data_IF_176970662984
#
_entry.id   IF_176970662984
#
_cell.length_a   1.000
_cell.length_b   1.000
_cell.length_c   1.000
_cell.angle_alpha   90.00
_cell.angle_beta   90.00
_cell.angle_gamma   90.00
#
_symmetry.space_group_name_H-M   'P 1'
#
loop_
_entity.id
_entity.type
_entity.pdbx_description
1 polymer ?
#
# COMPACT_ATOMS: atom_id res chain seq x y z
N UNK A 1 -48.53 30.70 -19.57
CA UNK A 1 -48.31 30.46 -18.57
C UNK A 1 -47.08 29.51 -18.98
N UNK A 2 -47.29 28.17 -20.12
CA UNK A 2 -46.14 27.68 -20.89
C UNK A 2 -45.21 28.02 -21.16
N UNK A 3 -44.89 29.77 -21.32
CA UNK A 3 -43.91 30.24 -21.97
C UNK A 3 -42.36 30.28 -20.72
N UNK A 4 -43.24 30.79 -19.48
CA UNK A 4 -42.22 30.83 -18.28
C UNK A 4 -41.84 29.43 -17.56
N UNK A 5 -42.44 28.14 -17.72
CA UNK A 5 -42.01 27.49 -17.46
C UNK A 5 -40.81 26.31 -17.89
N UNK A 6 -40.97 26.46 -20.03
CA UNK A 6 -40.05 26.32 -20.43
C UNK A 6 -38.61 27.40 -20.13
N UNK A 7 -38.86 28.52 -19.94
CA UNK A 7 -38.19 29.71 -19.46
C UNK A 7 -36.95 29.27 -18.03
N UNK A 8 -37.97 28.41 -17.12
CA UNK A 8 -37.30 28.70 -15.93
C UNK A 8 -36.36 27.18 -16.12
N UNK A 9 -37.08 25.98 -16.67
CA UNK A 9 -36.43 24.65 -17.53
C UNK A 9 -34.77 24.73 -17.96
N UNK A 10 -35.07 25.96 -18.58
CA UNK A 10 -33.85 26.23 -19.14
C UNK A 10 -32.47 26.94 -18.16
N UNK A 11 -33.18 27.96 -17.66
CA UNK A 11 -32.23 28.11 -16.39
C UNK A 11 -31.85 27.30 -15.69
N UNK A 12 -32.69 26.69 -14.67
CA UNK A 12 -32.19 25.17 -14.36
C UNK A 12 -31.41 24.16 -14.81
N UNK A 13 -31.39 23.84 -15.94
CA UNK A 13 -30.27 23.33 -16.91
C UNK A 13 -28.95 24.00 -16.82
N UNK A 14 -28.67 25.15 -16.75
CA UNK A 14 -27.54 25.69 -17.38
C UNK A 14 -26.58 25.55 -16.09
N UNK A 15 -27.66 26.18 -14.70
CA UNK A 15 -27.14 25.73 -13.57
C UNK A 15 -26.56 24.26 -12.95
N UNK A 16 -26.97 23.42 -13.77
CA UNK A 16 -26.74 22.33 -13.69
C UNK A 16 -25.32 21.50 -14.59
N UNK A 17 -25.00 22.24 -15.76
CA UNK A 17 -24.01 22.04 -16.73
C UNK A 17 -23.08 23.21 -16.06
N UNK A 18 -23.06 24.27 -15.27
CA UNK A 18 -21.97 24.82 -15.09
C UNK A 18 -21.39 24.24 -13.79
N UNK A 19 -22.15 23.39 -13.28
CA UNK A 19 -21.53 22.36 -12.04
C UNK A 19 -20.40 21.25 -12.14
N UNK A 20 -20.51 20.56 -13.14
CA UNK A 20 -19.84 19.96 -13.86
C UNK A 20 -18.58 20.21 -14.29
N UNK A 21 -17.75 21.02 -14.36
CA UNK A 21 -16.56 21.72 -14.68
C UNK A 21 -15.81 21.89 -13.12
N UNK A 22 -15.91 21.01 -12.49
CA UNK A 22 -14.54 20.62 -11.37
C UNK A 22 -13.74 19.68 -12.22
N UNK A 23 -12.68 20.79 -12.39
CA UNK A 23 -11.94 19.68 -12.92
C UNK A 23 -11.09 19.70 -11.07
N UNK A 24 -11.57 18.59 -10.96
CA UNK A 24 -11.01 17.94 -9.46
C UNK A 24 -10.04 17.44 -10.24
N UNK A 25 -8.83 18.25 -10.76
CA UNK A 25 -7.01 17.88 -10.10
C UNK A 25 -7.31 17.34 -9.06
N UNK A 26 -7.58 16.46 -8.71
CA UNK A 26 -6.97 15.74 -7.01
C UNK A 26 -5.73 16.55 -6.79
N UNK A 27 -5.82 17.93 -6.51
CA UNK A 27 -4.93 18.24 -5.63
C UNK A 27 -4.57 17.47 -4.48
N UNK A 28 -4.10 16.13 -4.33
CA UNK A 28 -2.82 15.79 -3.45
C UNK A 28 -2.07 16.42 -4.09
N UNK A 29 -0.85 17.51 -4.24
CA UNK A 29 0.08 17.81 -4.00
C UNK A 29 1.24 16.84 -3.48
N UNK A 30 1.21 15.50 -4.33
CA UNK A 30 2.46 14.59 -3.48
C UNK A 30 3.52 15.20 -4.07
N UNK A 31 3.89 15.76 -2.78
CA UNK A 31 5.61 16.11 -2.55
C UNK A 31 6.43 14.90 -3.32
N UNK A 32 6.91 15.47 -4.60
CA UNK A 32 7.83 14.49 -5.36
C UNK A 32 8.87 15.01 -5.47
N UNK A 33 9.98 14.51 -6.05
CA UNK A 33 11.55 15.09 -5.64
C UNK A 33 12.32 14.60 -6.97
N UNK A 34 13.52 15.14 -7.21
CA UNK A 34 14.38 14.60 -8.32
C UNK A 34 15.00 13.85 -7.78
N UNK A 35 15.12 13.03 -7.38
CA UNK A 35 15.81 11.24 -6.93
C UNK A 35 14.90 10.75 -5.76
N UNK A 36 15.30 9.37 -5.93
CA UNK A 36 14.70 8.26 -5.21
C UNK A 36 15.10 8.80 -3.16
N UNK A 37 16.38 8.73 -3.45
CA UNK A 37 17.04 9.17 -2.34
C UNK A 37 16.39 9.77 -1.43
N UNK A 38 16.21 11.36 -2.07
CA UNK A 38 15.36 12.12 -1.69
C UNK A 38 13.77 12.19 -0.99
N UNK A 39 13.20 10.72 -2.00
CA UNK A 39 11.95 10.73 -1.09
C UNK A 39 11.91 10.30 -0.96
N UNK A 40 12.85 8.87 -0.20
CA UNK A 40 12.75 7.92 0.84
C UNK A 40 13.33 8.70 2.40
N UNK A 41 14.31 9.93 1.63
CA UNK A 41 14.53 10.52 3.35
C UNK A 41 13.75 11.16 3.81
N UNK A 42 13.00 11.70 3.03
CA UNK A 42 11.55 12.71 3.44
C UNK A 42 10.72 11.75 4.17
N UNK A 43 10.05 10.33 3.38
CA UNK A 43 9.11 9.30 3.44
C UNK A 43 9.39 9.42 5.19
N UNK A 44 10.90 8.85 5.34
CA UNK A 44 11.59 8.73 6.92
C UNK A 44 11.32 9.48 7.75
N UNK A 45 11.66 11.03 7.21
CA UNK A 45 11.47 11.70 8.27
C UNK A 45 10.34 12.37 8.43
N UNK A 46 9.77 12.71 7.32
CA UNK A 46 8.39 13.58 7.79
C UNK A 46 6.99 12.69 8.52
N UNK A 47 7.05 11.31 7.72
CA UNK A 47 5.86 10.61 7.97
C UNK A 47 6.02 9.53 8.85
N UNK A 48 7.14 9.46 9.28
CA UNK A 48 7.23 8.23 10.26
C UNK A 48 8.92 8.14 11.24
N UNK A 49 8.91 8.71 12.24
CA UNK A 49 9.96 9.09 12.88
C UNK A 49 10.07 7.33 14.13
N UNK A 50 8.79 7.12 13.94
CA UNK A 50 8.59 6.06 14.82
C UNK A 50 7.71 4.43 14.12
N UNK A 51 8.23 4.24 13.52
CA UNK A 51 7.74 2.89 12.17
C UNK A 51 9.20 2.41 12.17
N UNK A 52 9.16 1.42 11.93
CA UNK A 52 9.51 -0.13 11.68
C UNK A 52 9.78 0.05 9.98
N UNK A 53 10.59 0.18 8.91
CA UNK A 53 10.43 0.22 7.49
C UNK A 53 11.15 -1.22 7.10
N UNK A 54 10.62 -1.70 6.28
CA UNK A 54 10.99 -3.05 5.30
C UNK A 54 11.32 -2.91 4.14
N UNK A 55 12.26 -2.56 3.30
CA UNK A 55 12.36 -2.71 1.86
C UNK A 55 11.95 -3.99 1.67
N UNK A 56 11.21 -4.33 0.70
CA UNK A 56 10.80 -5.11 -0.13
C UNK A 56 11.18 -5.68 -1.90
N UNK A 57 11.77 -6.15 -2.01
CA UNK A 57 12.31 -6.25 -3.97
C UNK A 57 11.74 -7.26 -4.42
N UNK A 58 10.87 -7.45 -5.05
CA UNK A 58 9.64 -8.71 -6.06
C UNK A 58 10.64 -8.96 -6.91
N UNK A 59 10.53 -10.44 -7.38
CA UNK A 59 10.96 -11.17 -8.38
C UNK A 59 10.56 -10.19 -9.95
N UNK A 60 9.35 -9.56 -9.85
CA UNK A 60 8.82 -8.75 -10.76
C UNK A 60 9.28 -7.62 -11.34
N UNK A 61 10.38 -7.28 -10.35
CA UNK A 61 11.04 -5.76 -10.02
C UNK A 61 10.95 -4.80 -9.26
N UNK A 62 9.39 -5.07 -8.87
CA UNK A 62 8.80 -3.66 -8.06
C UNK A 62 9.53 -3.71 -6.70
N UNK A 63 9.59 -2.20 -6.35
CA UNK A 63 10.46 -2.16 -4.79
C UNK A 63 9.04 -1.70 -4.06
N UNK A 64 8.68 -2.34 -2.74
CA UNK A 64 7.62 -2.66 -1.71
C UNK A 64 8.61 -1.87 -0.30
N UNK A 65 8.04 -0.85 -0.03
CA UNK A 65 8.36 -0.55 1.33
C UNK A 65 6.99 -0.55 2.44
N UNK A 66 7.18 -2.17 2.91
CA UNK A 66 6.39 -2.38 4.31
C UNK A 66 6.44 -1.65 5.71
N UNK A 67 5.64 -0.87 6.05
CA UNK A 67 5.86 -0.07 7.30
C UNK A 67 4.86 -0.76 8.81
N UNK A 68 5.77 -0.81 9.36
CA UNK A 68 5.09 -0.84 10.70
C UNK A 68 4.82 -0.26 11.93
N UNK A 69 4.15 0.40 12.32
CA UNK A 69 3.99 1.43 12.86
C UNK A 69 3.08 0.91 14.34
N UNK A 70 3.26 1.74 15.63
CA UNK A 70 2.64 1.14 16.74
C UNK A 70 1.19 0.59 16.61
N UNK A 71 1.41 -0.34 17.76
CA UNK A 71 0.14 -1.48 17.80
C UNK A 71 -0.14 -2.29 16.66
N UNK A 72 1.44 -2.73 16.13
CA UNK A 72 1.16 -3.60 14.84
C UNK A 72 0.71 -3.06 13.73
N UNK A 73 0.46 -1.76 13.51
CA UNK A 73 -0.07 -1.88 11.84
C UNK A 73 0.40 -1.42 10.93
N UNK A 74 0.33 -2.31 10.15
CA UNK A 74 0.45 -2.47 8.53
C UNK A 74 0.77 -1.37 7.63
N UNK A 75 1.09 -1.01 6.79
CA UNK A 75 0.66 -0.61 5.28
C UNK A 75 1.55 -0.85 4.48
N UNK A 76 1.51 -0.58 3.23
CA UNK A 76 2.81 -0.80 2.15
C UNK A 76 2.61 0.05 1.33
N UNK A 77 3.49 0.58 0.89
CA UNK A 77 4.50 1.71 0.17
C UNK A 77 4.79 1.45 -1.14
N UNK A 78 4.94 2.52 -2.32
CA UNK A 78 5.54 2.20 -3.78
C UNK A 78 6.34 3.28 -3.61
N UNK A 79 7.36 3.00 -4.35
CA UNK A 79 7.80 4.17 -5.47
C UNK A 79 7.29 4.34 -6.78
N UNK A 80 6.50 5.58 -6.76
CA UNK A 80 6.54 6.46 -8.11
C UNK A 80 7.10 7.23 -8.39
N UNK A 81 7.26 7.08 -10.17
CA UNK A 81 7.65 7.56 -11.13
C UNK A 81 7.14 8.70 -11.94
N UNK A 82 6.89 9.67 -11.97
CA UNK A 82 6.21 10.40 -12.93
C UNK A 82 6.80 11.91 -13.11
N UNK A 83 7.25 12.19 -14.89
CA UNK A 83 8.09 13.18 -15.45
C UNK A 83 9.59 13.48 -14.58
N UNK A 84 9.82 12.19 -14.38
CA UNK A 84 11.29 12.35 -13.84
C UNK A 84 11.35 12.50 -12.40
N UNK A 85 10.48 12.69 -11.53
CA UNK A 85 10.41 12.97 -9.82
C UNK A 85 9.75 11.71 -9.35
N UNK A 86 10.01 11.46 -8.01
CA UNK A 86 10.00 10.65 -7.40
C UNK A 86 9.16 10.75 -6.60
N UNK A 87 8.61 10.10 -5.39
CA UNK A 87 7.42 9.91 -4.48
C UNK A 87 7.07 8.70 -4.02
N UNK A 88 6.84 8.44 -2.50
CA UNK A 88 6.86 7.23 -1.93
C UNK A 88 5.19 7.23 -2.06
N UNK A 89 4.37 6.40 -2.28
CA UNK A 89 2.85 6.48 -2.12
C UNK A 89 2.36 5.07 -1.57
N UNK A 90 1.49 5.76 -0.38
CA UNK A 90 0.24 4.62 0.35
C UNK A 90 -0.28 3.74 -1.02
N UNK A 91 -0.23 2.56 -0.76
CA UNK A 91 -0.98 1.61 -1.68
C UNK A 91 -1.86 0.91 -1.43
N UNK A 92 -1.59 0.84 -0.01
CA UNK A 92 -2.66 0.46 0.97
C UNK A 92 -3.52 0.96 2.04
N UNK A 93 -4.55 0.47 2.40
CA UNK A 93 -4.85 0.61 3.75
C UNK A 93 -4.25 0.46 5.34
N UNK A 94 -4.02 1.02 6.19
CA UNK A 94 -3.49 -0.08 6.90
C UNK A 94 -4.40 -0.98 7.24
N UNK A 95 -3.63 -2.16 7.77
CA UNK A 95 -3.70 -3.02 8.41
C UNK A 95 -3.67 -3.17 9.89
N UNK A 96 -4.17 -3.71 11.28
CA UNK A 96 -3.74 -3.67 12.20
C UNK A 96 -4.06 -4.82 13.06
N UNK A 97 -2.42 -5.46 13.77
CA UNK A 97 -2.81 -7.33 14.08
C UNK A 97 -3.04 -6.97 15.50
N UNK A 98 -3.61 -5.70 16.36
CA UNK A 98 -3.45 -5.37 17.50
C UNK A 98 -4.07 -6.98 18.25
N UNK A 99 -5.42 -7.44 17.40
CA UNK A 99 -6.30 -8.22 18.57
C UNK A 99 -5.71 -9.48 17.61
N UNK A 100 -5.15 -9.97 16.25
CA UNK A 100 -5.02 -10.75 15.71
C UNK A 100 -3.75 -11.22 16.14
N UNK A 101 -3.32 -12.58 15.59
CA UNK A 101 -1.68 -13.27 14.64
C UNK A 101 -1.32 -13.19 13.57
N UNK A 102 -2.08 -13.10 12.24
CA UNK A 102 -2.01 -12.29 11.54
C UNK A 102 -3.66 -11.61 10.44
N UNK A 103 -2.85 -10.96 9.25
CA UNK A 103 -4.14 -10.60 8.49
C UNK A 103 -3.58 -10.68 7.30
N UNK A 104 -4.09 -9.79 6.22
CA UNK A 104 -3.70 -10.20 5.01
C UNK A 104 -4.61 -8.69 4.18
N UNK A 105 -3.82 -8.66 3.27
CA UNK A 105 -4.59 -7.28 2.15
C UNK A 105 -4.16 -7.22 0.65
N UNK A 106 -5.09 -7.17 -0.25
CA UNK A 106 -4.90 -6.78 -1.46
C UNK A 106 -4.07 -5.57 -2.43
N UNK A 107 -3.09 -5.16 -3.11
CA UNK A 107 -2.84 -3.60 -3.12
C UNK A 107 -2.42 -4.02 -5.13
N UNK A 108 -2.70 -3.08 -5.76
CA UNK A 108 -1.86 -2.31 -6.94
C UNK A 108 -0.53 -2.14 -6.81
N UNK A 109 0.49 -2.47 -7.26
CA UNK A 109 1.95 -1.49 -7.22
C UNK A 109 1.54 0.05 -7.97
N UNK A 110 2.65 0.70 -7.85
CA UNK A 110 2.69 1.43 -8.50
C UNK A 110 3.31 1.50 -10.16
N UNK A 111 3.74 0.27 -10.23
CA UNK A 111 3.78 -0.10 -11.59
C UNK A 111 2.80 -0.85 -12.70
N UNK A 112 1.59 -1.06 -11.22
CA UNK A 112 0.25 -1.63 -12.15
C UNK A 112 0.21 -3.34 -11.56
N UNK A 113 0.84 -3.30 -11.20
CA UNK A 113 1.32 -5.27 -10.94
C UNK A 113 0.13 -5.79 -9.70
N UNK A 114 -0.62 -6.23 -9.63
CA UNK A 114 -1.27 -6.76 -8.44
C UNK A 114 -0.65 -7.66 -7.20
N UNK A 115 -1.13 -7.87 -6.15
CA UNK A 115 -0.16 -8.72 -5.24
C UNK A 115 -1.06 -8.77 -3.94
N UNK A 116 -0.86 -9.56 -3.39
CA UNK A 116 -1.14 -9.96 -2.07
C UNK A 116 -0.58 -10.23 -1.09
N UNK A 117 -0.53 -9.13 -0.24
CA UNK A 117 0.11 -9.84 1.47
C UNK A 117 -0.40 -10.19 2.44
N UNK A 118 0.31 -10.86 3.23
CA UNK A 118 -0.33 -11.53 4.55
C UNK A 118 0.90 -11.24 5.44
N UNK A 119 0.41 -10.85 6.27
CA UNK A 119 1.52 -10.33 7.32
C UNK A 119 0.70 -11.27 8.86
N UNK A 120 2.32 -11.54 9.59
CA UNK A 120 2.06 -12.45 11.05
C UNK A 120 2.83 -12.44 12.07
N UNK A 121 2.60 -11.45 13.51
CA UNK A 121 3.41 -11.73 14.53
C UNK A 121 4.47 -12.56 14.32
N UNK A 122 5.71 -12.60 14.73
CA UNK A 122 6.53 -13.46 15.55
C UNK A 122 5.65 -13.91 16.91
N UNK A 123 5.71 -14.96 17.24
CA UNK A 123 5.10 -15.93 17.94
C UNK A 123 5.91 -17.56 18.17
N UNK A 124 6.41 -17.20 19.14
CA UNK A 124 7.55 -18.65 19.69
C UNK A 124 6.84 -19.37 19.96
N UNK A 125 7.58 -20.85 19.03
CA UNK A 125 6.57 -21.86 18.56
C UNK A 125 5.77 -22.51 17.46
N UNK A 126 5.34 -21.29 16.84
CA UNK A 126 4.49 -21.24 15.38
C UNK A 126 5.17 -21.28 13.65
N UNK A 127 4.93 -22.23 13.46
CA UNK A 127 5.60 -22.18 12.04
C UNK A 127 4.52 -21.66 11.36
N UNK A 128 4.22 -20.39 10.42
CA UNK A 128 3.91 -20.13 9.36
C UNK A 128 3.49 -21.04 8.38
N UNK A 129 4.88 -21.40 7.72
CA UNK A 129 4.99 -22.09 6.70
C UNK A 129 3.95 -23.44 6.43
N UNK A 130 4.06 -24.13 7.68
CA UNK A 130 2.96 -25.42 7.34
C UNK A 130 1.58 -24.88 7.77
N UNK A 131 1.16 -23.99 8.34
CA UNK A 131 -0.08 -23.43 9.10
C UNK A 131 -0.68 -22.64 7.76
N UNK A 132 -0.07 -22.15 7.09
CA UNK A 132 -0.67 -20.85 6.09
C UNK A 132 -0.38 -21.16 4.29
N UNK A 133 0.39 -22.30 4.12
CA UNK A 133 1.34 -22.84 3.43
C UNK A 133 1.63 -22.32 1.68
N UNK A 134 2.26 -20.58 2.50
CA UNK A 134 2.99 -19.42 2.18
C UNK A 134 4.23 -19.62 2.41
N UNK A 135 5.15 -18.98 1.73
CA UNK A 135 6.63 -18.91 2.36
C UNK A 135 6.76 -17.73 2.67
N UNK A 136 7.16 -17.55 3.99
CA UNK A 136 7.10 -16.05 4.84
C UNK A 136 8.35 -16.11 4.81
N UNK A 137 8.87 -14.70 4.69
CA UNK A 137 10.21 -13.86 5.10
C UNK A 137 9.49 -13.19 6.44
N UNK A 138 10.95 -13.21 7.16
CA UNK A 138 11.27 -12.42 8.78
C UNK A 138 11.71 -11.12 8.00
N UNK A 139 10.81 -10.27 8.74
CA UNK A 139 10.96 -8.97 8.58
C UNK A 139 11.20 -7.97 9.90
N UNK A 140 11.62 -6.88 9.94
CA UNK A 140 11.69 -6.01 11.09
C UNK A 140 12.76 -6.58 11.91
N UNK A 141 13.86 -7.02 11.86
CA UNK A 141 14.73 -7.44 12.91
C UNK A 141 14.46 -9.20 13.41
N UNK A 142 12.98 -10.34 12.64
CA UNK A 142 12.92 -11.15 13.00
C UNK A 142 11.40 -11.19 14.11
N UNK A 143 10.95 -9.70 14.22
CA UNK A 143 9.62 -9.94 14.67
C UNK A 143 8.42 -10.01 14.11
N UNK A 144 8.58 -9.72 12.96
CA UNK A 144 7.16 -10.16 11.88
C UNK A 144 7.48 -11.47 11.04
N UNK A 145 6.35 -11.75 9.82
CA UNK A 145 6.58 -12.63 8.80
C UNK A 145 5.70 -11.63 8.02
N UNK A 146 6.25 -11.64 6.65
CA UNK A 146 5.06 -11.04 5.85
C UNK A 146 5.50 -12.59 4.67
N UNK A 147 4.40 -12.69 3.80
CA UNK A 147 4.23 -13.27 2.44
C UNK A 147 4.05 -12.68 1.63
N UNK A 148 4.37 -12.45 0.49
CA UNK A 148 3.51 -11.26 -0.70
C UNK A 148 3.68 -12.62 -1.96
N UNK A 149 2.30 -12.89 -2.67
CA UNK A 149 2.03 -13.39 -3.73
C UNK A 149 1.69 -12.79 -4.65
N UNK A 150 1.64 -13.55 -6.04
CA UNK A 150 0.81 -12.71 -7.29
C UNK A 150 -0.27 -12.73 -7.38
N UNK A 151 -1.20 -11.49 -7.68
CA UNK A 151 -2.32 -11.17 -7.96
C UNK A 151 -3.21 -10.82 -6.68
N UNK A 152 -4.74 -10.38 -6.74
CA UNK A 152 -5.78 -10.69 -5.71
C UNK A 152 -6.29 -11.61 -5.27
N UNK A 153 -5.39 -12.80 -4.20
CA UNK A 153 -6.08 -14.12 -3.71
C UNK A 153 -6.73 -14.04 -2.29
N UNK A 154 -7.13 -12.91 -2.25
CA UNK A 154 -7.64 -13.04 -1.04
C UNK A 154 -9.00 -13.50 -0.50
N UNK A 155 -9.73 -14.48 -0.59
CA UNK A 155 -10.95 -15.52 -1.02
C UNK A 155 -11.59 -16.39 -1.58
N UNK A 156 -10.05 -16.66 -2.55
CA UNK A 156 -9.65 -18.09 -3.30
C UNK A 156 -9.89 -19.21 -2.39
N UNK A 157 -10.24 -20.46 -2.89
CA UNK A 157 -9.65 -21.42 -2.03
C UNK A 157 -8.39 -22.14 -1.56
N UNK A 158 -8.31 -22.35 -0.87
CA UNK A 158 -6.81 -22.76 -0.38
C UNK A 158 -6.03 -23.58 -1.06
N UNK A 159 -6.32 -24.32 -2.08
CA UNK A 159 -5.72 -25.47 -2.87
C UNK A 159 -4.83 -25.12 -3.85
N UNK A 160 -4.30 -23.99 -4.28
CA UNK A 160 -3.01 -23.70 -4.83
C UNK A 160 -2.11 -22.99 -3.78
N UNK A 161 -0.85 -23.05 -3.66
CA UNK A 161 0.28 -22.67 -3.06
C UNK A 161 0.59 -21.23 -3.98
N UNK A 162 -0.06 -20.38 -3.29
CA UNK A 162 0.20 -19.00 -3.91
C UNK A 162 1.85 -19.21 -3.53
N UNK A 163 2.87 -19.07 -5.02
CA UNK A 163 4.08 -18.82 -4.92
C UNK A 163 4.67 -17.38 -4.41
N UNK A 164 5.30 -17.21 -3.49
CA UNK A 164 6.52 -16.25 -3.31
C UNK A 164 6.76 -15.01 -4.38
N UNK A 165 6.41 -14.30 -4.50
CA UNK A 165 7.47 -12.99 -5.44
C UNK A 165 8.27 -12.43 -4.59
N UNK A 166 8.56 -12.58 -3.31
CA UNK A 166 10.10 -11.97 -2.50
C UNK A 166 11.14 -12.50 -3.11
N UNK A 167 11.70 -11.55 -3.83
CA UNK A 167 13.40 -11.79 -4.31
C UNK A 167 14.01 -11.72 -3.35
N UNK A 168 14.13 -10.01 -2.11
CA UNK A 168 14.90 -10.20 -1.16
C UNK A 168 14.12 -8.76 -0.07
N UNK A 169 14.92 -9.18 0.93
CA UNK A 169 13.82 -7.80 1.97
C UNK A 169 15.42 -7.60 3.08
N UNK A 170 15.32 -6.27 3.43
CA UNK A 170 15.96 -5.65 3.84
C UNK A 170 15.11 -4.65 4.83
N UNK A 171 14.97 -4.75 6.51
CA UNK A 171 15.21 -3.41 7.35
C UNK A 171 15.98 -2.05 7.51
N UNK A 172 15.55 -1.38 7.06
CA UNK A 172 16.17 0.25 6.32
C UNK A 172 15.62 0.89 7.70
N UNK A 173 14.73 0.85 8.16
CA UNK A 173 14.77 1.37 9.62
C UNK A 173 13.98 0.71 10.50
N UNK A 174 14.34 0.39 11.73
CA UNK A 174 13.86 0.07 12.95
C UNK A 174 14.11 1.07 14.08
N UNK A 175 13.30 0.87 14.42
CA UNK A 175 13.19 1.46 16.02
C UNK A 175 12.91 0.09 17.06
N UNK A 176 14.34 0.09 17.55
CA UNK A 176 14.28 -0.59 19.22
C UNK A 176 13.44 -0.82 19.62
N UNK A 177 12.21 -1.34 20.05
CA UNK A 177 11.11 -1.39 21.53
C UNK A 177 11.87 -1.50 22.58
#
# INVERSE_FOLDING_TARGET
MRFYFYSLLLFLYLVMVAGCTSNQTSSIDKESFPTEKEAFTHFIQKEKATADVEKVQTLEGDELYVVRSGNHQYGVYGMAKLDDRYSLKKLTATMSLHNTISGGFEFTSSTGKEYTMLAAKQLEGLDYSTTLHNEFHKIFSEDAHIAISKGHTLGQSVNERDESVIQTTETVQSNAS
#
